data_IF_544851136509
#
_entry.id   IF_544851136509
#
_cell.length_a   1.000
_cell.length_b   1.000
_cell.length_c   1.000
_cell.angle_alpha   90.00
_cell.angle_beta   90.00
_cell.angle_gamma   90.00
#
_symmetry.space_group_name_H-M   'P 1'
#
loop_
_entity.id
_entity.type
_entity.pdbx_description
1 polymer ?
#
# COMPACT_ATOMS: atom_id res chain seq x y z
N UNK A 1 -15.43 -22.37 10.15
CA UNK A 1 -15.67 -21.02 8.62
C UNK A 1 -14.34 -20.59 8.88
N UNK A 2 -14.55 -20.05 7.44
CA UNK A 2 -13.68 -19.04 6.94
C UNK A 2 -13.58 -17.55 7.08
N UNK A 3 -13.48 -16.77 7.33
CA UNK A 3 -14.13 -15.86 8.16
C UNK A 3 -13.58 -14.59 7.04
N UNK A 4 -13.64 -13.58 6.45
CA UNK A 4 -13.00 -12.24 6.38
C UNK A 4 -13.11 -11.22 7.31
N UNK A 5 -12.33 -10.87 8.66
CA UNK A 5 -12.32 -10.24 9.40
C UNK A 5 -11.47 -8.68 9.06
N UNK A 6 -12.10 -7.32 9.39
CA UNK A 6 -11.86 -6.07 9.25
C UNK A 6 -11.33 -5.50 10.63
N UNK A 7 -9.91 -5.00 10.85
CA UNK A 7 -9.70 -4.68 12.64
C UNK A 7 -10.19 -3.04 12.75
N UNK A 8 -10.05 -2.74 13.76
CA UNK A 8 -10.13 -1.18 14.09
C UNK A 8 -9.27 -0.50 13.46
N UNK A 9 -8.14 -0.74 13.07
CA UNK A 9 -7.00 -0.29 12.51
C UNK A 9 -7.44 -0.37 10.98
N UNK A 10 -8.09 -1.05 10.36
CA UNK A 10 -8.19 -0.98 9.00
C UNK A 10 -7.90 -2.25 8.51
N UNK A 11 -7.19 -3.41 8.62
CA UNK A 11 -6.53 -4.21 8.73
C UNK A 11 -7.41 -5.61 8.48
N UNK A 12 -7.41 -5.87 7.29
CA UNK A 12 -8.31 -7.29 6.59
C UNK A 12 -7.86 -8.44 6.45
N UNK A 13 -7.86 -9.22 6.90
CA UNK A 13 -7.82 -10.49 6.97
C UNK A 13 -8.80 -11.64 6.27
N UNK A 14 -8.06 -12.63 5.75
CA UNK A 14 -9.19 -13.86 6.17
C UNK A 14 -8.46 -14.80 6.99
N UNK A 15 -9.45 -15.40 8.02
CA UNK A 15 -8.99 -16.00 8.91
C UNK A 15 -10.05 -17.28 9.05
N UNK A 16 -9.36 -18.45 9.40
CA UNK A 16 -9.94 -19.31 9.63
C UNK A 16 -9.37 -19.95 11.43
N UNK A 17 -10.88 -19.91 12.07
CA UNK A 17 -10.51 -20.18 13.70
C UNK A 17 -10.10 -21.97 14.03
N UNK A 18 -9.43 -21.47 14.66
CA UNK A 18 -9.39 -23.05 15.54
C UNK A 18 -9.52 -22.22 16.92
N UNK A 19 -10.41 -23.29 17.46
CA UNK A 19 -11.07 -23.45 19.04
C UNK A 19 -9.75 -23.44 19.71
N UNK A 20 -9.28 -22.44 20.70
CA UNK A 20 -8.77 -23.00 22.48
C UNK A 20 -9.26 -22.26 23.02
N UNK A 21 -9.73 -23.30 23.96
CA UNK A 21 -10.66 -22.49 25.30
C UNK A 21 -9.48 -21.66 26.41
N UNK A 22 -8.40 -21.75 26.88
CA UNK A 22 -8.11 -20.83 27.00
C UNK A 22 -7.81 -19.67 26.60
N UNK A 23 -7.19 -19.61 25.34
CA UNK A 23 -7.28 -18.40 24.35
C UNK A 23 -8.49 -17.49 24.47
N UNK A 24 -9.49 -18.13 24.13
CA UNK A 24 -10.99 -17.60 23.66
C UNK A 24 -11.23 -17.34 24.73
N UNK A 25 -10.90 -17.74 26.32
CA UNK A 25 -11.50 -17.06 27.36
C UNK A 25 -10.83 -16.03 27.49
N UNK A 26 -9.51 -15.44 27.11
CA UNK A 26 -8.85 -14.41 27.14
C UNK A 26 -9.61 -13.00 26.36
N UNK A 27 -10.43 -13.86 25.33
CA UNK A 27 -10.77 -12.93 24.28
C UNK A 27 -9.93 -13.20 23.19
N UNK A 28 -8.98 -14.12 22.58
CA UNK A 28 -8.47 -13.69 21.74
C UNK A 28 -8.83 -14.89 20.51
N UNK A 29 -8.95 -14.54 19.15
CA UNK A 29 -9.19 -15.36 18.53
C UNK A 29 -7.53 -15.76 17.97
N UNK A 30 -7.55 -17.29 18.06
CA UNK A 30 -6.51 -18.46 17.20
C UNK A 30 -6.75 -18.79 16.03
N UNK A 31 -6.07 -19.29 14.92
CA UNK A 31 -6.65 -19.66 14.01
C UNK A 31 -5.04 -20.10 13.22
N UNK A 32 -5.95 -20.36 11.71
CA UNK A 32 -4.92 -19.88 10.58
C UNK A 32 -5.79 -18.42 9.56
N UNK A 33 -4.35 -17.95 9.26
CA UNK A 33 -4.49 -16.27 8.81
C UNK A 33 -3.79 -16.17 7.52
N UNK A 34 -4.23 -14.93 6.92
CA UNK A 34 -3.65 -14.25 6.07
C UNK A 34 -4.29 -12.59 5.84
N UNK A 35 -3.29 -11.67 6.17
CA UNK A 35 -3.74 -10.26 6.09
C UNK A 35 -3.55 -9.95 4.64
N UNK A 36 -4.58 -9.48 4.30
CA UNK A 36 -5.11 -9.02 2.68
C UNK A 36 -4.70 -7.55 2.25
N UNK A 37 -4.37 -7.13 3.34
CA UNK A 37 -4.07 -5.66 3.49
C UNK A 37 -2.43 -5.26 3.54
N UNK A 38 -1.73 -5.42 2.48
CA UNK A 38 -0.69 -5.54 2.61
C UNK A 38 -0.13 -4.10 2.13
N UNK A 39 1.10 -4.16 1.87
CA UNK A 39 1.60 -2.59 1.04
C UNK A 39 1.96 -2.89 -0.14
N UNK A 40 1.82 -2.24 -1.41
CA UNK A 40 2.61 -2.95 -2.78
C UNK A 40 3.82 -3.06 -2.82
N UNK A 41 4.28 -4.18 -2.94
CA UNK A 41 5.56 -5.21 -2.96
C UNK A 41 5.89 -5.60 -1.55
N UNK A 42 4.98 -5.81 -0.43
CA UNK A 42 5.30 -6.49 0.70
C UNK A 42 4.90 -8.32 -0.16
N UNK A 43 4.77 -8.68 0.37
CA UNK A 43 4.68 -10.30 0.51
C UNK A 43 3.11 -11.05 1.26
N UNK A 44 2.54 -11.30 1.38
CA UNK A 44 1.92 -12.10 2.09
C UNK A 44 2.39 -12.98 2.71
N UNK A 45 1.98 -13.09 4.01
CA UNK A 45 1.93 -14.65 4.86
C UNK A 45 1.13 -15.23 5.47
N UNK A 46 0.97 -16.48 5.40
CA UNK A 46 0.22 -17.44 5.45
C UNK A 46 0.75 -17.81 7.18
N UNK A 47 -0.05 -17.65 8.35
CA UNK A 47 0.01 -17.92 9.73
C UNK A 47 -0.59 -18.98 9.91
N UNK A 48 -0.05 -20.09 10.77
CA UNK A 48 -1.06 -20.97 11.61
C UNK A 48 -0.91 -21.18 13.10
N UNK A 49 -1.32 -21.02 13.63
CA UNK A 49 -2.17 -21.06 15.23
C UNK A 49 -1.26 -19.97 15.66
N UNK A 50 -0.98 -18.61 15.73
CA UNK A 50 -0.82 -17.54 16.62
C UNK A 50 -2.02 -17.15 17.33
N UNK A 51 -1.81 -16.45 18.64
CA UNK A 51 -2.78 -15.19 18.92
C UNK A 51 -2.51 -14.53 17.87
N UNK A 52 -4.25 -14.27 16.86
CA UNK A 52 -3.47 -13.60 15.74
C UNK A 52 -4.26 -12.38 16.08
N UNK A 53 -6.25 -12.19 16.61
CA UNK A 53 -6.51 -11.25 16.95
C UNK A 53 -7.16 -10.92 18.22
N UNK A 54 -7.60 -9.92 18.91
CA UNK A 54 -8.72 -9.89 19.78
C UNK A 54 -9.84 -9.59 19.37
N UNK A 55 -10.91 -10.57 19.61
CA UNK A 55 -12.11 -10.05 19.53
C UNK A 55 -12.83 -8.44 19.72
N UNK A 56 -12.22 -7.85 20.49
CA UNK A 56 -12.64 -6.94 20.77
C UNK A 56 -11.92 -5.63 19.06
N UNK A 57 -11.38 -5.90 18.82
CA UNK A 57 -10.22 -5.87 17.86
C UNK A 57 -11.16 -5.19 16.59
N UNK A 58 -12.23 -6.74 16.55
CA UNK A 58 -12.70 -6.85 15.31
C UNK A 58 -14.03 -5.95 14.95
N UNK A 59 -13.78 -5.35 13.67
CA UNK A 59 -14.76 -4.26 13.69
C UNK A 59 -16.02 -4.96 12.48
N UNK A 60 -15.71 -5.57 11.91
CA UNK A 60 -16.44 -6.78 10.36
C UNK A 60 -16.03 -8.03 10.52
N UNK A 61 -16.99 -8.57 10.74
CA UNK A 61 -17.15 -10.19 9.90
C UNK A 61 -17.95 -10.51 9.29
N UNK A 62 -17.46 -11.03 8.15
CA UNK A 62 -17.99 -10.97 6.89
C UNK A 62 -17.71 -12.27 6.23
N UNK A 63 -18.61 -12.93 5.13
CA UNK A 63 -17.83 -14.23 3.98
C UNK A 63 -17.46 -14.27 3.55
N UNK A 64 -16.23 -14.56 3.26
CA UNK A 64 -15.28 -14.31 1.51
C UNK A 64 -16.01 -14.52 0.64
N UNK A 65 -15.54 -13.96 -0.15
CA UNK A 65 -16.04 -14.48 -1.69
C UNK A 65 -15.09 -15.54 -2.15
N UNK A 66 -15.52 -16.09 -3.07
CA UNK A 66 -15.10 -17.56 -3.21
C UNK A 66 -13.23 -17.73 -3.93
N UNK A 67 -13.08 -16.64 -4.47
CA UNK A 67 -11.74 -16.18 -5.26
C UNK A 67 -10.62 -15.78 -3.79
N UNK A 68 -11.35 -15.01 -2.92
CA UNK A 68 -10.51 -14.83 -1.57
C UNK A 68 -10.21 -16.22 -1.10
N UNK A 69 -11.53 -16.95 -0.85
CA UNK A 69 -11.23 -18.37 -0.31
C UNK A 69 -10.29 -19.56 -0.91
N UNK A 70 -10.11 -19.33 -2.45
CA UNK A 70 -9.19 -19.55 -3.36
C UNK A 70 -8.12 -19.30 -2.62
N UNK A 71 -7.68 -17.77 -2.92
CA UNK A 71 -6.38 -17.48 -1.98
C UNK A 71 -6.03 -17.55 -1.11
N UNK A 72 -6.87 -17.39 -0.17
CA UNK A 72 -6.35 -18.26 0.94
C UNK A 72 -6.11 -19.91 1.22
N UNK A 73 -6.47 -20.92 0.38
CA UNK A 73 -5.72 -22.06 0.44
C UNK A 73 -4.61 -22.42 -0.62
N UNK A 74 -4.14 -21.30 -1.52
CA UNK A 74 -3.09 -21.33 -1.97
C UNK A 74 -1.91 -20.43 -1.24
N UNK A 75 -2.83 -19.70 -0.17
CA UNK A 75 -1.36 -18.98 0.25
C UNK A 75 -1.51 -19.86 1.22
N UNK A 76 -1.98 -21.18 1.92
CA UNK A 76 -1.62 -22.39 2.88
C UNK A 76 -0.82 -22.93 2.39
N UNK A 77 -1.11 -23.30 0.97
CA UNK A 77 0.81 -24.58 0.26
C UNK A 77 2.04 -23.19 0.20
N UNK A 78 1.55 -22.38 -0.42
CA UNK A 78 3.10 -21.68 -0.53
C UNK A 78 3.65 -20.48 0.71
N UNK A 79 2.98 -20.62 2.43
CA UNK A 79 3.20 -19.98 2.97
C UNK A 79 3.47 -18.49 3.12
N UNK A 80 4.48 -18.19 2.28
CA UNK A 80 4.48 -16.73 2.01
C UNK A 80 4.69 -16.65 0.11
N UNK A 81 3.47 -15.22 -0.55
CA UNK A 81 3.74 -15.31 -1.35
C UNK A 81 4.32 -13.46 -1.77
N UNK A 82 5.28 -13.61 -2.66
CA UNK A 82 5.18 -12.17 -2.99
C UNK A 82 4.86 -11.83 -3.69
N UNK A 83 4.15 -10.19 -3.67
CA UNK A 83 3.26 -9.52 -4.33
C UNK A 83 3.47 -9.50 -5.51
N UNK A 84 2.71 -9.79 -6.62
CA UNK A 84 2.39 -9.24 -7.93
C UNK A 84 1.05 -8.93 -8.60
N UNK A 85 1.23 -7.44 -9.46
CA UNK A 85 -0.40 -7.35 -9.81
C UNK A 85 -1.13 -8.00 -10.62
N UNK A 86 -0.64 -8.89 -11.24
CA UNK A 86 -1.53 -10.00 -12.14
C UNK A 86 -2.06 -11.19 -10.96
N UNK A 87 -1.00 -11.53 -9.78
CA UNK A 87 -2.17 -12.06 -8.53
C UNK A 87 -2.73 -11.90 -7.95
N UNK A 88 -2.55 -10.27 -7.77
CA UNK A 88 -3.81 -9.91 -6.87
C UNK A 88 -5.24 -9.75 -7.44
N UNK A 89 -4.95 -9.04 -9.16
CA UNK A 89 -6.01 -9.27 -9.70
C UNK A 89 -6.76 -10.52 -10.47
N UNK A 90 -6.05 -11.79 -10.37
CA UNK A 90 -6.26 -12.83 -10.56
C UNK A 90 -7.41 -12.88 -9.46
N UNK A 91 -6.79 -13.14 -7.80
CA UNK A 91 -7.94 -13.56 -7.19
C UNK A 91 -8.93 -11.94 -6.20
N UNK A 92 -9.05 -11.20 -7.50
CA UNK A 92 -9.65 -9.62 -6.82
C UNK A 92 -9.56 -9.24 -5.41
N UNK A 93 -8.27 -9.24 -5.35
CA UNK A 93 -7.65 -8.67 -3.79
C UNK A 93 -7.02 -7.60 -3.99
N UNK A 94 -7.25 -6.78 -5.43
CA UNK A 94 -6.47 -5.71 -5.17
C UNK A 94 -6.93 -4.21 -4.25
N UNK A 95 -8.44 -4.33 -4.15
CA UNK A 95 -8.96 -3.49 -3.45
C UNK A 95 -8.67 -3.52 -1.74
N UNK A 96 -7.78 -4.17 -1.39
CA UNK A 96 -7.34 -4.66 -0.18
C UNK A 96 -6.06 -3.93 -0.17
N UNK A 97 -4.82 -3.48 -1.15
CA UNK A 97 -3.57 -3.12 -1.52
C UNK A 97 -3.61 -2.14 -0.99
N UNK A 98 -2.71 -1.38 -0.14
CA UNK A 98 -2.21 -0.16 0.02
C UNK A 98 -1.39 0.19 -0.40
N UNK A 99 -1.82 1.15 -2.41
CA UNK A 99 -0.82 1.02 -3.45
C UNK A 99 0.01 2.18 -3.24
N UNK A 100 1.33 2.23 -3.71
CA UNK A 100 1.78 3.38 -3.29
C UNK A 100 1.47 4.39 -4.35
N UNK A 101 1.30 5.94 -3.89
CA UNK A 101 1.49 6.84 -5.19
C UNK A 101 2.26 6.64 -6.14
N UNK A 102 1.71 7.15 -7.26
CA UNK A 102 2.52 7.00 -8.89
C UNK A 102 2.66 8.60 -9.14
N UNK A 103 4.01 9.14 -9.85
CA UNK A 103 4.39 10.37 -10.04
C UNK A 103 4.01 9.96 -11.28
N UNK A 104 3.32 11.52 -11.93
CA UNK A 104 3.78 11.76 -13.56
C UNK A 104 4.19 12.70 -13.79
N UNK A 105 5.48 13.00 -14.20
CA UNK A 105 6.07 14.69 -14.59
C UNK A 105 6.10 14.78 -15.79
N UNK A 106 5.99 16.25 -16.06
CA UNK A 106 5.75 17.16 -17.01
C UNK A 106 6.81 17.73 -17.03
N UNK A 107 7.30 18.08 -18.03
CA UNK A 107 8.02 19.25 -18.23
C UNK A 107 8.05 19.98 -19.17
N UNK A 108 7.85 21.77 -18.86
CA UNK A 108 8.27 23.04 -19.93
C UNK A 108 9.22 23.91 -20.06
N UNK A 109 10.03 24.15 -20.79
CA UNK A 109 10.78 25.10 -20.90
C UNK A 109 9.76 26.17 -21.41
N UNK A 110 10.38 27.18 -20.21
CA UNK A 110 9.75 28.80 -20.52
C UNK A 110 11.17 29.46 -20.39
N UNK A 111 11.34 29.95 -21.06
CA UNK A 111 12.27 31.16 -21.03
C UNK A 111 13.66 30.75 -21.15
N UNK A 112 14.54 30.81 -19.80
CA UNK A 112 15.78 30.44 -19.60
C UNK A 112 15.39 29.54 -18.12
N UNK A 113 14.50 29.00 -17.87
CA UNK A 113 13.78 28.27 -17.29
C UNK A 113 12.84 26.85 -17.54
N UNK A 114 13.17 25.63 -16.82
CA UNK A 114 12.89 23.99 -17.01
C UNK A 114 11.90 24.44 -15.60
N UNK A 115 10.54 24.18 -15.64
CA UNK A 115 9.55 24.06 -15.62
C UNK A 115 9.06 22.63 -14.82
N UNK A 116 8.99 21.65 -13.77
CA UNK A 116 8.93 20.20 -13.88
C UNK A 116 7.71 20.21 -13.05
N UNK A 117 6.92 19.96 -13.16
CA UNK A 117 5.51 19.86 -13.10
C UNK A 117 5.39 18.04 -12.46
N UNK A 118 5.10 17.66 -11.04
CA UNK A 118 4.95 16.00 -10.99
C UNK A 118 3.15 16.43 -10.42
N UNK A 119 2.75 15.28 -10.61
CA UNK A 119 1.29 15.18 -10.82
C UNK A 119 0.94 13.34 -10.41
N UNK A 120 0.79 13.38 -8.72
CA UNK A 120 0.26 12.50 -7.99
C UNK A 120 -0.49 11.74 -8.19
N UNK A 121 -0.68 10.41 -8.79
CA UNK A 121 -1.69 10.05 -9.03
C UNK A 121 -1.99 8.76 -7.52
N UNK A 122 -3.24 8.06 -7.57
CA UNK A 122 -3.77 7.02 -6.48
C UNK A 122 -4.58 5.83 -7.42
N UNK A 123 -3.81 5.00 -7.04
CA UNK A 123 -5.56 3.89 -7.75
C UNK A 123 -6.15 3.93 -6.31
N UNK A 124 -7.60 3.65 -6.95
CA UNK A 124 -8.43 3.24 -5.99
C UNK A 124 -8.40 2.63 -5.26
N UNK A 125 -8.47 2.07 -3.92
CA UNK A 125 -8.62 0.95 -3.17
C UNK A 125 -9.46 1.04 -1.74
N UNK A 126 -9.76 0.73 -0.69
CA UNK A 126 -10.68 1.32 0.44
C UNK A 126 -9.79 1.74 1.11
N UNK A 127 -8.84 2.02 0.95
CA UNK A 127 -7.87 2.66 2.14
C UNK A 127 -7.63 4.23 1.82
N UNK A 128 -7.73 5.13 3.01
CA UNK A 128 -7.75 6.50 2.94
C UNK A 128 -6.41 6.82 2.13
N UNK A 129 -6.64 8.04 1.31
CA UNK A 129 -5.37 8.30 0.68
C UNK A 129 -4.38 9.32 1.63
N UNK A 130 -3.02 8.15 1.54
CA UNK A 130 -1.74 9.10 1.95
C UNK A 130 -1.05 10.02 1.48
N UNK A 131 -1.53 11.39 1.08
CA UNK A 131 -0.82 12.24 1.05
C UNK A 131 0.51 12.94 1.56
N UNK A 132 1.67 12.38 0.53
CA UNK A 132 3.06 12.76 1.11
C UNK A 132 3.61 14.04 0.86
N UNK A 133 4.65 14.08 1.63
CA UNK A 133 5.50 15.04 2.26
C UNK A 133 6.10 14.96 0.43
N UNK A 134 6.66 16.37 0.05
CA UNK A 134 7.54 16.23 -1.44
C UNK A 134 8.82 16.94 -1.05
N UNK A 135 9.88 15.75 -1.10
CA UNK A 135 11.48 15.98 -0.72
C UNK A 135 12.03 15.98 -2.28
N UNK A 136 13.07 17.45 -2.28
CA UNK A 136 14.29 17.18 -3.40
C UNK A 136 15.45 18.31 -2.60
N UNK A 137 16.43 17.42 -2.94
CA UNK A 137 17.71 17.83 -1.93
C UNK A 137 17.20 18.12 -0.67
N UNK A 138 16.19 17.74 0.60
CA UNK A 138 15.98 17.56 1.99
C UNK A 138 14.96 18.59 2.46
N UNK A 139 14.70 19.33 0.91
CA UNK A 139 13.77 20.84 1.17
C UNK A 139 12.22 20.41 0.35
N UNK A 140 11.78 20.77 1.15
CA UNK A 140 9.77 20.34 0.84
C UNK A 140 9.80 21.29 -0.22
N UNK A 141 9.16 20.48 -0.82
CA UNK A 141 8.20 21.41 -2.19
C UNK A 141 6.92 21.34 -1.98
N UNK A 142 6.25 22.53 -1.88
CA UNK A 142 4.75 22.66 -1.49
C UNK A 142 3.56 22.04 -2.01
N UNK A 143 3.05 21.28 -1.93
CA UNK A 143 1.83 20.67 -3.01
C UNK A 143 0.24 21.50 -3.14
N UNK A 144 0.08 21.57 -4.16
CA UNK A 144 -1.10 22.44 -4.51
C UNK A 144 -2.45 21.49 -4.94
N UNK A 145 -3.31 21.11 -4.21
CA UNK A 145 -4.77 20.47 -4.16
C UNK A 145 -4.15 18.90 -3.75
N UNK A 146 -2.99 19.42 -3.00
CA UNK A 146 -2.67 17.74 -2.57
C UNK A 146 -1.69 16.45 -3.61
N UNK A 147 -2.29 17.04 -4.95
CA UNK A 147 -2.21 16.10 -6.01
C UNK A 147 -0.58 16.78 -7.12
N UNK A 148 -0.36 18.03 -7.03
CA UNK A 148 0.47 18.96 -8.07
C UNK A 148 1.63 19.47 -7.55
N UNK A 149 2.70 19.44 -7.93
CA UNK A 149 3.58 20.01 -6.82
C UNK A 149 4.77 20.37 -8.28
N UNK A 150 5.45 21.92 -8.01
CA UNK A 150 6.27 22.35 -8.97
C UNK A 150 7.77 22.48 -8.98
N UNK A 151 8.80 22.46 -9.73
CA UNK A 151 10.28 22.72 -9.06
C UNK A 151 10.80 23.33 -10.50
N UNK A 152 11.13 24.43 -10.13
CA UNK A 152 11.65 25.26 -11.39
C UNK A 152 13.71 25.03 -10.92
N UNK A 153 13.63 25.24 -12.43
CA UNK A 153 15.32 25.19 -12.16
C UNK A 153 15.83 25.35 -13.80
N UNK A 154 17.07 26.37 -13.77
CA UNK A 154 17.70 27.06 -14.66
C UNK A 154 17.83 26.11 -15.87
N UNK A 155 17.54 26.51 -17.08
CA UNK A 155 17.74 26.16 -18.40
C UNK A 155 19.12 25.54 -18.70
N UNK A 156 20.43 26.45 -18.32
CA UNK A 156 21.65 26.45 -17.99
C UNK A 156 22.05 25.06 -16.83
N UNK A 157 21.81 24.77 -16.35
CA UNK A 157 21.77 24.27 -15.10
C UNK A 157 22.29 22.92 -16.17
N UNK A 158 23.24 22.19 -15.38
CA UNK A 158 23.84 21.08 -15.81
C UNK A 158 23.88 19.46 -15.08
N UNK A 159 22.11 19.40 -14.50
CA UNK A 159 21.42 18.36 -13.80
C UNK A 159 21.19 17.67 -14.67
N UNK A 160 21.00 16.32 -15.24
CA UNK A 160 20.34 15.81 -15.95
C UNK A 160 19.27 15.03 -15.31
N UNK A 161 19.01 14.91 -13.97
CA UNK A 161 18.02 14.27 -13.16
C UNK A 161 17.98 14.89 -11.63
N UNK A 162 17.03 14.27 -11.34
CA UNK A 162 16.12 14.92 -10.29
C UNK A 162 15.64 14.13 -9.21
N UNK A 163 16.19 13.48 -8.41
CA UNK A 163 15.58 12.42 -7.36
C UNK A 163 14.58 12.99 -6.04
N UNK A 164 12.59 12.89 -6.52
CA UNK A 164 11.79 13.31 -5.72
C UNK A 164 11.83 12.58 -4.32
N UNK A 165 11.87 12.53 -3.71
CA UNK A 165 11.48 11.54 -2.18
C UNK A 165 10.14 12.14 -2.45
N UNK A 166 9.46 11.37 -2.03
CA UNK A 166 7.80 11.34 -1.48
C UNK A 166 7.97 10.33 0.01
N UNK A 167 7.54 11.16 1.14
CA UNK A 167 7.91 10.52 2.61
C UNK A 167 6.00 10.42 2.63
N UNK A 168 5.69 9.66 2.69
CA UNK A 168 4.48 8.94 3.23
C UNK A 168 4.73 8.62 4.93
N UNK A 169 3.72 8.27 5.66
CA UNK A 169 3.54 7.65 7.13
C UNK A 169 4.30 6.47 7.43
N UNK A 170 4.20 5.35 6.77
CA UNK A 170 4.86 4.10 6.45
C UNK A 170 6.02 3.72 6.15
N UNK A 171 6.50 4.89 5.31
CA UNK A 171 7.66 4.30 3.91
C UNK A 171 8.03 5.37 3.34
N UNK A 172 9.41 6.00 2.42
CA UNK A 172 9.61 6.46 1.99
C UNK A 172 10.49 5.82 0.48
N UNK A 173 9.45 6.80 -1.07
CA UNK A 173 9.45 6.43 -2.09
C UNK A 173 10.15 7.27 -2.81
N UNK A 174 11.56 6.96 -3.57
CA UNK A 174 12.13 7.72 -4.44
C UNK A 174 11.43 7.65 -5.99
N UNK A 175 11.35 8.52 -6.27
CA UNK A 175 10.64 9.24 -8.16
C UNK A 175 12.05 9.68 -8.68
N UNK A 176 12.68 9.18 -9.45
CA UNK A 176 13.82 9.99 -10.78
C UNK A 176 12.72 10.57 -11.77
N UNK A 177 13.06 11.54 -12.22
CA UNK A 177 13.05 12.46 -13.15
C UNK A 177 14.26 12.32 -14.21
N UNK A 178 14.26 12.23 -15.22
CA UNK A 178 15.05 12.46 -16.31
C UNK A 178 15.17 14.01 -17.06
N UNK A 179 16.06 14.81 -17.23
CA UNK A 179 15.54 16.29 -17.79
C UNK A 179 15.92 16.31 -19.07
N UNK A 180 14.70 16.89 -19.72
CA UNK A 180 15.20 16.64 -21.14
C UNK A 180 15.28 17.97 -21.66
N UNK A 181 16.75 18.23 -22.08
CA UNK A 181 17.33 19.30 -22.76
C UNK A 181 16.80 19.36 -24.06
#
# INVERSE_FOLDING_TARGET
MLKKITSKNGSVFLFLEIPHTQRNNLGIASGESILLSIYENDSFYFTTDIPLIKYESIVFTEEPTDLEKEFFYFAKEKKEIKYKHSLVKQFEIEKYIHYLPKVKYTQKNINNEIQIIGEIKYQNNIHPKEVPEILLNNEVIPLRDEKYFEYKLDANNNMEKLDFKLNLPKQIITRSYKIKK
#
